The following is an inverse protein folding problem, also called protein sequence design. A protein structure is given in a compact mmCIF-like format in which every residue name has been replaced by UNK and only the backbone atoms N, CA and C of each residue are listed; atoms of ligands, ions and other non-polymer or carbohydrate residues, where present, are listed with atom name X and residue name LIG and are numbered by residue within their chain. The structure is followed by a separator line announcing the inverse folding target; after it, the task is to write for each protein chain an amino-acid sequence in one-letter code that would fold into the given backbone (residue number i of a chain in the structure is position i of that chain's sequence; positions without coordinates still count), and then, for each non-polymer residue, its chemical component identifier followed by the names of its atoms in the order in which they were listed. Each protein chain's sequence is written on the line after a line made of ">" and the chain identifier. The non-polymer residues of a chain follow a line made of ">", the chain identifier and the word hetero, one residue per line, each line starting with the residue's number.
data_IF_195865710744
#
_entry.id   IF_195865710744
#
_cell.length_a   1.000
_cell.length_b   1.000
_cell.length_c   1.000
_cell.angle_alpha   90.00
_cell.angle_beta   90.00
_cell.angle_gamma   90.00
#
_symmetry.space_group_name_H-M   'P 1'
#
loop_
_entity.id
_entity.type
_entity.pdbx_description
1 polymer ?
2 non-polymer ?
3 non-polymer ?
4 non-polymer ?
5 water ?
#
# COMPACT_ATOMS: atom_id res chain seq x y z
N UNK A 20 -22.13 -7.20 19.25
CA UNK A 20 -20.72 -7.46 19.57
C UNK A 20 -19.81 -7.05 18.42
N UNK A 21 -19.77 -5.75 18.13
CA UNK A 21 -18.96 -5.18 17.05
C UNK A 21 -17.45 -5.27 17.32
N UNK A 22 -16.70 -5.71 16.31
CA UNK A 22 -15.25 -5.88 16.40
C UNK A 22 -14.42 -4.61 16.68
N UNK A 23 -14.60 -3.58 15.87
CA UNK A 23 -13.84 -2.35 16.06
C UNK A 23 -14.18 -1.65 17.38
N UNK A 24 -15.42 -1.83 17.84
CA UNK A 24 -15.85 -1.24 19.11
C UNK A 24 -15.17 -1.98 20.26
N UNK A 25 -15.00 -3.28 20.09
CA UNK A 25 -14.33 -4.12 21.09
C UNK A 25 -12.84 -3.77 21.15
N UNK A 26 -12.21 -3.64 19.98
CA UNK A 26 -10.79 -3.30 19.92
C UNK A 26 -10.54 -1.94 20.57
N UNK A 27 -11.49 -1.02 20.40
CA UNK A 27 -11.35 0.29 21.02
C UNK A 27 -11.48 0.24 22.54
N UNK A 28 -12.29 -0.70 23.02
CA UNK A 28 -12.46 -0.92 24.45
C UNK A 28 -11.15 -1.46 25.03
N UNK A 29 -10.54 -2.40 24.32
CA UNK A 29 -9.26 -2.99 24.75
C UNK A 29 -8.17 -1.92 24.74
N UNK A 30 -8.22 -1.04 23.75
CA UNK A 30 -7.27 0.07 23.65
C UNK A 30 -7.45 1.03 24.83
N UNK A 31 -8.70 1.32 25.18
CA UNK A 31 -8.99 2.20 26.31
C UNK A 31 -8.46 1.64 27.63
N UNK A 32 -8.62 0.34 27.84
CA UNK A 32 -8.15 -0.29 29.07
C UNK A 32 -6.62 -0.32 29.11
N UNK A 33 -6.00 -0.47 27.94
CA UNK A 33 -4.54 -0.46 27.88
C UNK A 33 -4.04 0.95 28.20
N UNK A 34 -4.76 1.96 27.72
CA UNK A 34 -4.37 3.34 27.99
C UNK A 34 -4.51 3.62 29.48
N UNK A 35 -5.58 3.09 30.07
CA UNK A 35 -5.86 3.27 31.49
C UNK A 35 -4.73 2.72 32.36
N UNK A 36 -4.24 1.54 32.03
CA UNK A 36 -3.16 0.94 32.80
C UNK A 36 -1.89 1.78 32.71
N UNK A 37 -1.60 2.23 31.50
CA UNK A 37 -0.42 3.06 31.24
C UNK A 37 -0.55 4.40 31.98
N UNK A 38 -1.75 4.97 31.94
CA UNK A 38 -2.00 6.28 32.56
C UNK A 38 -1.76 6.26 34.06
N UNK A 39 -2.03 5.12 34.69
CA UNK A 39 -1.83 4.99 36.14
C UNK A 39 -0.38 4.68 36.52
N UNK A 40 0.37 4.06 35.61
CA UNK A 40 1.77 3.69 35.90
C UNK A 40 2.64 3.90 34.68
N UNK A 41 2.81 5.16 34.29
CA UNK A 41 3.54 5.50 33.09
C UNK A 41 5.04 5.20 33.07
N UNK A 42 5.61 4.80 34.20
CA UNK A 42 7.03 4.45 34.18
C UNK A 42 7.25 2.95 33.91
N UNK A 43 6.16 2.19 33.79
CA UNK A 43 6.26 0.77 33.48
C UNK A 43 6.37 0.62 31.96
N UNK A 44 7.54 0.24 31.47
CA UNK A 44 7.74 0.12 30.02
C UNK A 44 6.92 -1.00 29.38
N UNK A 45 6.53 -2.00 30.16
CA UNK A 45 5.74 -3.09 29.60
C UNK A 45 4.33 -2.60 29.23
N UNK A 46 3.77 -1.72 30.06
CA UNK A 46 2.44 -1.16 29.80
C UNK A 46 2.46 -0.25 28.57
N UNK A 47 3.60 0.41 28.36
CA UNK A 47 3.75 1.25 27.17
C UNK A 47 3.75 0.34 25.93
N UNK A 48 4.54 -0.73 25.99
CA UNK A 48 4.64 -1.67 24.87
C UNK A 48 3.29 -2.29 24.57
N UNK A 49 2.53 -2.61 25.61
CA UNK A 49 1.22 -3.20 25.42
C UNK A 49 0.25 -2.21 24.75
N UNK A 50 0.33 -0.94 25.13
CA UNK A 50 -0.54 0.06 24.52
C UNK A 50 -0.17 0.24 23.05
N UNK A 51 1.13 0.31 22.78
CA UNK A 51 1.63 0.45 21.41
C UNK A 51 1.16 -0.72 20.58
N UNK A 52 1.28 -1.92 21.13
CA UNK A 52 0.87 -3.12 20.40
C UNK A 52 -0.64 -3.10 20.11
N UNK A 53 -1.43 -2.67 21.08
CA UNK A 53 -2.87 -2.60 20.87
C UNK A 53 -3.22 -1.55 19.82
N UNK A 54 -2.52 -0.41 19.85
CA UNK A 54 -2.80 0.64 18.89
C UNK A 54 -2.44 0.15 17.48
N UNK A 55 -1.32 -0.56 17.35
CA UNK A 55 -0.91 -1.10 16.05
C UNK A 55 -1.95 -2.11 15.56
N UNK A 56 -2.43 -2.95 16.48
CA UNK A 56 -3.46 -3.93 16.16
C UNK A 56 -4.70 -3.28 15.54
N UNK A 57 -5.04 -2.09 16.01
CA UNK A 57 -6.20 -1.38 15.46
C UNK A 57 -5.92 -0.96 14.03
N UNK A 58 -4.70 -0.49 13.77
CA UNK A 58 -4.31 -0.07 12.42
C UNK A 58 -4.20 -1.27 11.47
N UNK A 59 -3.70 -2.40 11.98
CA UNK A 59 -3.60 -3.60 11.15
C UNK A 59 -5.00 -4.03 10.71
N UNK A 60 -5.97 -3.83 11.59
CA UNK A 60 -7.36 -4.17 11.31
C UNK A 60 -7.87 -3.41 10.08
N UNK A 61 -7.54 -2.12 10.00
CA UNK A 61 -7.94 -1.29 8.87
C UNK A 61 -7.17 -1.67 7.61
N UNK A 62 -5.90 -2.01 7.76
CA UNK A 62 -5.09 -2.42 6.62
C UNK A 62 -5.63 -3.73 6.04
N UNK A 63 -6.17 -4.58 6.91
CA UNK A 63 -6.74 -5.85 6.48
C UNK A 63 -7.99 -5.65 5.61
N UNK A 64 -8.77 -4.62 5.90
CA UNK A 64 -9.98 -4.33 5.13
C UNK A 64 -9.67 -3.90 3.69
N UNK A 65 -8.64 -3.09 3.53
CA UNK A 65 -8.23 -2.63 2.21
C UNK A 65 -7.48 -3.75 1.49
N UNK A 66 -6.89 -4.66 2.27
CA UNK A 66 -6.17 -5.79 1.71
C UNK A 66 -7.12 -6.73 0.98
N UNK A 67 -8.33 -6.87 1.48
CA UNK A 67 -9.32 -7.75 0.85
C UNK A 67 -9.66 -7.23 -0.53
N UNK A 68 -9.84 -5.91 -0.63
CA UNK A 68 -10.16 -5.27 -1.90
C UNK A 68 -8.98 -5.44 -2.85
N UNK A 69 -7.77 -5.28 -2.33
CA UNK A 69 -6.58 -5.45 -3.16
C UNK A 69 -6.53 -6.86 -3.73
N UNK A 70 -6.88 -7.84 -2.91
CA UNK A 70 -6.90 -9.22 -3.40
C UNK A 70 -7.91 -9.37 -4.54
N UNK A 71 -9.10 -8.81 -4.35
CA UNK A 71 -10.14 -8.89 -5.37
C UNK A 71 -9.69 -8.27 -6.70
N UNK A 72 -8.98 -7.14 -6.62
CA UNK A 72 -8.46 -6.50 -7.83
C UNK A 72 -7.47 -7.43 -8.51
N UNK A 73 -6.66 -8.12 -7.72
CA UNK A 73 -5.70 -9.08 -8.25
C UNK A 73 -6.44 -10.25 -8.90
N UNK A 74 -7.51 -10.72 -8.27
CA UNK A 74 -8.30 -11.82 -8.82
C UNK A 74 -8.85 -11.41 -10.20
N UNK A 75 -9.36 -10.19 -10.29
CA UNK A 75 -9.91 -9.68 -11.54
C UNK A 75 -8.81 -9.60 -12.60
N UNK A 76 -7.64 -9.12 -12.21
CA UNK A 76 -6.52 -9.02 -13.14
C UNK A 76 -6.19 -10.40 -13.71
N UNK A 77 -6.20 -11.42 -12.86
CA UNK A 77 -5.91 -12.78 -13.29
C UNK A 77 -7.00 -13.29 -14.24
N UNK A 78 -8.24 -12.92 -13.95
CA UNK A 78 -9.38 -13.32 -14.78
C UNK A 78 -9.23 -12.76 -16.20
N UNK A 79 -8.77 -11.52 -16.29
CA UNK A 79 -8.59 -10.88 -17.58
C UNK A 79 -7.47 -11.52 -18.39
N UNK A 80 -6.35 -11.82 -17.74
CA UNK A 80 -5.24 -12.46 -18.43
C UNK A 80 -5.62 -13.89 -18.82
N UNK A 81 -6.86 -14.27 -18.50
CA UNK A 81 -7.39 -15.60 -18.81
C UNK A 81 -6.40 -16.72 -18.54
N UNK B 15 -0.03 16.08 -30.87
CA UNK B 15 0.56 16.41 -29.57
C UNK B 15 -0.33 15.90 -28.44
N UNK B 16 0.18 14.94 -27.68
CA UNK B 16 -0.57 14.38 -26.57
C UNK B 16 0.32 14.09 -25.37
N UNK B 17 0.79 15.14 -24.71
CA UNK B 17 1.62 14.98 -23.52
C UNK B 17 0.74 14.52 -22.36
N UNK B 18 -0.41 13.96 -22.70
CA UNK B 18 -1.34 13.42 -21.71
C UNK B 18 -0.83 12.04 -21.33
N UNK B 19 0.11 11.54 -22.12
CA UNK B 19 0.75 10.26 -21.86
C UNK B 19 1.90 10.60 -20.92
N UNK B 20 2.10 11.90 -20.72
CA UNK B 20 3.13 12.41 -19.83
C UNK B 20 2.54 12.53 -18.43
N UNK B 21 1.23 12.79 -18.38
CA UNK B 21 0.52 12.90 -17.11
C UNK B 21 0.35 11.50 -16.53
N UNK B 22 0.14 10.53 -17.40
CA UNK B 22 -0.06 9.14 -17.00
C UNK B 22 1.20 8.50 -16.43
N UNK B 23 2.35 8.86 -16.98
CA UNK B 23 3.62 8.30 -16.52
C UNK B 23 4.08 8.94 -15.22
N UNK B 24 3.67 10.18 -14.99
CA UNK B 24 4.03 10.90 -13.78
C UNK B 24 3.27 10.32 -12.59
N UNK B 25 2.00 9.99 -12.80
CA UNK B 25 1.18 9.41 -11.75
C UNK B 25 1.58 7.96 -11.45
N UNK B 26 2.01 7.25 -12.49
CA UNK B 26 2.45 5.87 -12.35
C UNK B 26 3.81 5.86 -11.65
N UNK B 27 4.66 6.82 -12.00
CA UNK B 27 5.97 6.92 -11.37
C UNK B 27 5.85 7.28 -9.89
N UNK B 28 4.82 8.04 -9.54
CA UNK B 28 4.57 8.44 -8.16
C UNK B 28 4.10 7.25 -7.36
N UNK B 29 3.22 6.45 -7.95
CA UNK B 29 2.72 5.26 -7.29
C UNK B 29 3.86 4.27 -7.08
N UNK B 30 4.74 4.19 -8.07
CA UNK B 30 5.89 3.29 -8.01
C UNK B 30 6.82 3.73 -6.88
N UNK B 31 7.03 5.04 -6.76
CA UNK B 31 7.88 5.59 -5.71
C UNK B 31 7.33 5.26 -4.32
N UNK B 32 6.03 5.45 -4.13
CA UNK B 32 5.41 5.17 -2.85
C UNK B 32 5.49 3.68 -2.51
N UNK B 33 5.35 2.83 -3.53
CA UNK B 33 5.44 1.38 -3.34
C UNK B 33 6.87 0.99 -2.92
N UNK B 34 7.86 1.64 -3.54
CA UNK B 34 9.25 1.35 -3.21
C UNK B 34 9.55 1.83 -1.79
N UNK B 35 9.01 3.00 -1.43
CA UNK B 35 9.22 3.54 -0.09
C UNK B 35 8.74 2.57 0.97
N UNK B 36 7.55 2.00 0.78
CA UNK B 36 7.01 1.05 1.74
C UNK B 36 7.87 -0.20 1.84
N UNK B 37 8.33 -0.70 0.69
CA UNK B 37 9.18 -1.90 0.65
C UNK B 37 10.52 -1.63 1.34
N UNK B 38 11.05 -0.44 1.12
CA UNK B 38 12.33 -0.05 1.73
C UNK B 38 12.29 -0.06 3.26
N UNK B 39 11.13 0.26 3.82
CA UNK B 39 10.98 0.32 5.27
C UNK B 39 10.67 -1.03 5.92
N UNK B 40 10.08 -1.94 5.16
CA UNK B 40 9.69 -3.25 5.66
C UNK B 40 9.94 -4.28 4.56
N UNK B 41 11.22 -4.51 4.25
CA UNK B 41 11.60 -5.43 3.18
C UNK B 41 11.32 -6.91 3.41
N UNK B 42 10.92 -7.29 4.62
CA UNK B 42 10.58 -8.69 4.88
C UNK B 42 9.12 -8.98 4.54
N UNK B 43 8.34 -7.92 4.32
CA UNK B 43 6.91 -8.08 4.01
C UNK B 43 6.73 -8.47 2.54
N UNK B 44 6.33 -9.72 2.28
CA UNK B 44 6.20 -10.19 0.90
C UNK B 44 5.09 -9.53 0.07
N UNK B 45 4.08 -8.96 0.73
CA UNK B 45 3.00 -8.30 0.02
C UNK B 45 3.52 -6.99 -0.56
N UNK B 46 4.41 -6.33 0.17
CA UNK B 46 5.00 -5.07 -0.30
C UNK B 46 5.91 -5.33 -1.50
N UNK B 47 6.56 -6.49 -1.50
CA UNK B 47 7.41 -6.86 -2.63
C UNK B 47 6.53 -7.13 -3.84
N UNK B 48 5.50 -7.95 -3.66
CA UNK B 48 4.59 -8.27 -4.77
C UNK B 48 3.95 -7.01 -5.34
N UNK B 49 3.57 -6.08 -4.47
CA UNK B 49 2.96 -4.84 -4.92
C UNK B 49 3.95 -3.99 -5.71
N UNK B 50 5.21 -3.95 -5.26
CA UNK B 50 6.19 -3.18 -5.99
C UNK B 50 6.42 -3.83 -7.36
N UNK B 51 6.57 -5.15 -7.38
CA UNK B 51 6.79 -5.87 -8.65
C UNK B 51 5.67 -5.58 -9.64
N UNK B 52 4.43 -5.66 -9.17
CA UNK B 52 3.27 -5.41 -10.02
C UNK B 52 3.25 -3.98 -10.54
N UNK B 53 3.54 -3.02 -9.67
CA UNK B 53 3.57 -1.63 -10.09
C UNK B 53 4.71 -1.39 -11.08
N UNK B 54 5.84 -2.07 -10.88
CA UNK B 54 6.97 -1.90 -11.79
C UNK B 54 6.64 -2.42 -13.19
N UNK B 55 5.96 -3.55 -13.26
CA UNK B 55 5.57 -4.13 -14.55
C UNK B 55 4.60 -3.19 -15.26
N UNK B 56 3.62 -2.69 -14.52
CA UNK B 56 2.64 -1.77 -15.07
C UNK B 56 3.33 -0.51 -15.59
N UNK B 57 4.28 0.01 -14.81
CA UNK B 57 5.01 1.20 -15.22
C UNK B 57 5.88 0.96 -16.44
N UNK B 58 6.53 -0.20 -16.48
CA UNK B 58 7.42 -0.54 -17.59
C UNK B 58 6.67 -0.64 -18.92
N UNK B 59 5.49 -1.24 -18.88
CA UNK B 59 4.66 -1.37 -20.07
C UNK B 59 4.24 0.02 -20.56
N UNK B 60 3.66 0.81 -19.66
CA UNK B 60 3.21 2.15 -19.97
C UNK B 60 4.33 3.01 -20.52
N UNK B 61 5.49 2.95 -19.88
CA UNK B 61 6.64 3.74 -20.30
C UNK B 61 7.15 3.28 -21.66
N UNK B 62 7.11 1.98 -21.90
CA UNK B 62 7.54 1.43 -23.17
C UNK B 62 6.57 1.86 -24.28
N UNK B 63 5.28 1.78 -23.98
CA UNK B 63 4.24 2.15 -24.94
C UNK B 63 4.40 3.59 -25.40
N UNK B 64 4.65 4.48 -24.45
CA UNK B 64 4.82 5.89 -24.78
C UNK B 64 6.09 6.13 -25.60
N UNK B 65 7.14 5.36 -25.33
CA UNK B 65 8.38 5.48 -26.07
C UNK B 65 8.21 4.98 -27.50
N UNK B 66 7.62 3.79 -27.64
CA UNK B 66 7.36 3.21 -28.94
C UNK B 66 6.49 4.19 -29.71
N UNK B 67 5.59 4.89 -29.04
CA UNK B 67 4.71 5.83 -29.72
C UNK B 67 5.58 6.96 -30.35
N UNK B 68 6.21 7.68 -29.44
CA UNK B 68 7.05 8.86 -29.63
C UNK B 68 8.35 8.46 -30.30
N UNK B 69 8.21 7.80 -31.43
CA UNK B 69 9.32 7.46 -32.31
C UNK B 69 8.49 7.40 -33.56
N UNK B 70 7.25 7.00 -33.33
CA UNK B 70 6.25 6.79 -34.38
C UNK B 70 5.55 8.08 -34.82
N UNK B 71 6.05 9.20 -34.27
CA UNK B 71 5.63 10.54 -34.57
C UNK B 71 6.85 11.09 -35.33
N UNK B 72 8.03 10.68 -34.88
CA UNK B 72 9.31 11.04 -35.49
C UNK B 72 9.38 10.38 -36.86
N UNK B 73 8.72 9.23 -37.00
CA UNK B 73 8.67 8.53 -38.28
C UNK B 73 7.58 9.17 -39.13
N UNK B 74 6.47 9.51 -38.49
CA UNK B 74 5.37 10.17 -39.19
C UNK B 74 5.87 11.49 -39.74
N UNK B 75 6.65 12.21 -38.94
CA UNK B 75 7.20 13.49 -39.34
C UNK B 75 8.26 13.31 -40.42
X LIG C 1 -3.03 -8.51 -3.58
X LIG C 1 -1.80 -7.89 -2.91
X LIG C 1 -0.54 -8.34 -3.66
X LIG C 1 -1.89 -6.46 -2.95
X LIG D 1 -2.11 -6.09 -8.20
X LIG D 1 -3.33 -6.71 -8.88
X LIG D 1 -4.23 -5.61 -9.44
X LIG D 1 -2.90 -7.57 -9.94
X LIG E 1 13.09 5.18 6.46
X LIG E 1 13.66 5.14 7.77
X LIG E 1 14.04 4.55 5.45
X LIG E 1 14.31 3.19 5.81
X LIG E 1 13.42 4.60 4.05
X LIG E 1 14.31 4.01 3.11
X LIG F 1 -7.03 -8.86 20.31
X LIG G 1 -3.13 1.63 -12.21
#
# INVERSE_FOLDING_TARGET
>A
MSVTVPNDDWTLSSLSETFDDGTQTLQGELTLALDKLAKNPSNPQLLAEYQSKLSEYTLYRNAQSNTVKVIKDVDAAILEHHHHH
>B
MSVTVPNDDWTLSSLSETFDDGTQTLQGELTLALDKLAKNPSNPQLLAEYQSKLSEYTLYRNAQSNTVKVIKDVDAAILEHHHHH
>C hetero
1 IPA C1 C2 C3 O2
>D hetero
1 IPA C1 C2 C3 O2
>E hetero
1 GOL C1 O1 C2 O2 C3 O3
>F hetero
1 NA NA
>G hetero
1 NA NA
#
